data_IF_869065139373
#
_entry.id   IF_869065139373
#
_cell.length_a   1.000
_cell.length_b   1.000
_cell.length_c   1.000
_cell.angle_alpha   90.00
_cell.angle_beta   90.00
_cell.angle_gamma   90.00
#
_symmetry.space_group_name_H-M   'P 1'
#
loop_
_entity.id
_entity.type
_entity.pdbx_description
1 polymer ?
#
# COMPACT_ATOMS: atom_id res chain seq x y z
N UNK A 1 -1.06 -17.54 -17.26
CA UNK A 1 -0.34 -16.25 -16.62
C UNK A 1 -0.30 -14.79 -17.02
N UNK A 2 -0.22 -14.31 -18.76
CA UNK A 2 -0.44 -13.64 -19.13
C UNK A 2 -1.43 -12.88 -19.16
N UNK A 3 -2.55 -13.22 -18.96
CA UNK A 3 -3.90 -12.55 -19.01
C UNK A 3 -4.04 -11.88 -17.28
N UNK A 4 -3.32 -13.17 -16.57
CA UNK A 4 -3.42 -11.98 -14.57
C UNK A 4 -2.47 -11.05 -14.94
N UNK A 5 -0.89 -11.07 -15.12
CA UNK A 5 -0.12 -9.90 -15.13
C UNK A 5 -1.18 -8.59 -16.04
N UNK A 6 -2.01 -8.90 -17.36
CA UNK A 6 -2.16 -7.75 -18.15
C UNK A 6 -3.52 -7.30 -16.95
N UNK A 7 -4.50 -8.16 -16.15
CA UNK A 7 -5.67 -7.65 -15.26
C UNK A 7 -4.52 -6.76 -14.27
N UNK A 8 -3.81 -7.14 -13.41
CA UNK A 8 -2.96 -6.50 -12.23
C UNK A 8 -2.53 -5.18 -12.89
N UNK A 9 -1.33 -4.96 -14.05
CA UNK A 9 -1.01 -3.78 -14.66
C UNK A 9 -2.72 -3.14 -15.28
N UNK A 10 -3.39 -3.42 -15.57
CA UNK A 10 -4.57 -2.76 -16.11
C UNK A 10 -5.22 -2.10 -14.42
N UNK A 11 -5.53 -2.99 -13.26
CA UNK A 11 -5.72 -2.45 -11.89
C UNK A 11 -4.81 -1.42 -12.12
N UNK A 12 -3.95 -1.31 -11.81
CA UNK A 12 -2.79 -0.07 -11.21
C UNK A 12 -2.92 0.71 -12.16
N UNK A 13 -2.95 0.70 -13.32
CA UNK A 13 -3.28 1.95 -14.36
C UNK A 13 -4.79 2.59 -14.02
N UNK A 14 -5.70 1.86 -14.27
CA UNK A 14 -7.11 2.22 -13.37
C UNK A 14 -7.64 3.30 -12.61
N UNK A 15 -6.24 2.62 -11.46
CA UNK A 15 -6.55 2.93 -9.83
C UNK A 15 -5.58 4.23 -10.14
N UNK A 16 -4.46 4.08 -10.59
CA UNK A 16 -3.56 5.38 -10.81
C UNK A 16 -4.34 6.80 -11.35
N UNK A 17 -5.19 6.09 -13.07
CA UNK A 17 -5.61 7.34 -13.24
C UNK A 17 -6.83 8.02 -12.74
N UNK A 18 -7.46 7.03 -11.85
CA UNK A 18 -8.35 7.55 -11.01
C UNK A 18 -7.85 8.48 -10.18
N UNK A 19 -6.88 8.58 -9.24
CA UNK A 19 -6.40 9.23 -8.29
C UNK A 19 -5.46 10.26 -8.81
N UNK A 20 -5.10 10.42 -9.92
CA UNK A 20 -4.94 11.42 -10.77
C UNK A 20 -5.70 12.74 -11.11
N UNK A 21 -7.19 11.89 -11.57
CA UNK A 21 -8.25 12.53 -11.77
C UNK A 21 -9.03 13.32 -10.91
N UNK A 22 -8.74 12.69 -9.92
CA UNK A 22 -9.08 13.42 -8.52
C UNK A 22 -8.61 14.42 -7.70
N UNK A 23 -7.00 14.52 -8.24
CA UNK A 23 -6.75 15.83 -7.54
C UNK A 23 -7.36 17.60 -7.85
N UNK A 24 -7.47 18.33 -7.28
CA UNK A 24 -7.82 19.58 -7.39
C UNK A 24 -7.72 20.05 -8.75
N UNK A 25 -8.85 20.74 -9.19
CA UNK A 25 -8.40 21.90 -10.60
C UNK A 25 -7.10 22.51 -11.17
N UNK A 26 -6.25 22.33 -11.77
CA UNK A 26 -5.12 23.59 -11.69
C UNK A 26 -4.18 22.74 -11.56
N UNK A 27 -4.10 21.38 -10.93
CA UNK A 27 -2.92 20.52 -10.74
C UNK A 27 -2.05 19.89 -11.98
N UNK A 28 -3.05 19.12 -12.51
CA UNK A 28 -2.82 18.33 -13.85
C UNK A 28 -2.98 18.44 -15.11
N UNK A 29 -4.03 19.79 -15.27
CA UNK A 29 -4.84 19.95 -16.29
C UNK A 29 -4.59 19.35 -17.65
N UNK A 30 -5.34 18.28 -17.47
CA UNK A 30 -5.32 17.20 -18.84
C UNK A 30 -3.97 16.49 -18.75
N UNK A 31 -3.09 16.53 -18.01
CA UNK A 31 -1.81 15.49 -18.05
C UNK A 31 -1.22 14.44 -17.22
N UNK A 32 -3.01 14.09 -16.72
CA UNK A 32 -3.05 12.92 -15.64
C UNK A 32 -2.06 11.66 -16.55
N UNK A 33 -2.76 11.08 -17.93
CA UNK A 33 -2.36 10.35 -18.34
C UNK A 33 -0.87 10.09 -18.54
N UNK A 34 -0.12 11.13 -18.76
CA UNK A 34 1.39 11.29 -18.64
C UNK A 34 2.05 10.93 -17.75
N UNK A 35 1.34 10.68 -16.40
CA UNK A 35 2.19 10.66 -15.50
C UNK A 35 1.50 9.44 -15.17
N UNK A 36 0.53 8.33 -15.58
CA UNK A 36 0.55 7.01 -15.16
C UNK A 36 1.47 6.27 -15.76
N UNK A 37 2.33 5.98 -16.37
CA UNK A 37 3.34 5.52 -16.80
C UNK A 37 4.60 5.72 -15.64
N UNK A 38 5.22 6.75 -15.63
CA UNK A 38 6.23 7.35 -14.34
C UNK A 38 5.33 6.19 -13.00
N UNK A 39 4.45 6.54 -12.76
CA UNK A 39 3.78 5.83 -11.49
C UNK A 39 3.79 4.31 -11.07
N UNK A 40 3.35 4.10 -12.26
CA UNK A 40 3.70 2.63 -12.58
C UNK A 40 4.85 1.91 -12.37
N UNK A 41 5.53 2.46 -13.10
CA UNK A 41 7.10 2.28 -12.98
C UNK A 41 7.67 2.35 -11.46
N UNK A 42 7.19 3.34 -10.82
CA UNK A 42 7.13 3.35 -9.42
C UNK A 42 7.00 2.45 -8.58
N UNK A 43 5.70 1.90 -9.07
CA UNK A 43 4.93 1.08 -8.04
C UNK A 43 5.82 -0.37 -8.43
N UNK A 44 5.94 0.03 -9.59
CA UNK A 44 6.50 -1.99 -9.87
C UNK A 44 8.24 -2.14 -9.19
N UNK A 45 8.52 -1.02 -9.42
CA UNK A 45 10.01 -0.87 -8.61
C UNK A 45 10.32 -1.14 -7.51
N UNK A 46 9.08 -0.33 -6.56
CA UNK A 46 8.57 -0.67 -4.75
C UNK A 46 8.16 -1.90 -4.67
N UNK A 47 7.31 -2.76 -5.28
CA UNK A 47 7.18 -4.15 -5.30
C UNK A 47 8.16 -4.78 -5.44
N UNK A 48 9.05 -4.87 -6.43
CA UNK A 48 10.46 -5.62 -6.64
C UNK A 48 11.60 -5.09 -5.62
N UNK A 49 11.44 -3.90 -5.05
CA UNK A 49 12.41 -3.98 -4.22
C UNK A 49 11.75 -4.40 -2.65
N UNK A 50 10.65 -4.77 -2.31
CA UNK A 50 9.83 -5.56 -1.60
C UNK A 50 10.22 -6.83 -1.64
N UNK A 51 10.13 -7.34 -2.74
CA UNK A 51 10.34 -8.65 -2.95
C UNK A 51 12.29 -9.45 -2.89
N UNK A 52 12.87 -8.35 -3.74
CA UNK A 52 14.23 -8.14 -3.38
C UNK A 52 14.58 -8.50 -1.84
N UNK A 53 14.15 -7.35 -1.25
CA UNK A 53 14.66 -7.61 0.54
C UNK A 53 14.44 -8.93 1.35
N UNK A 54 13.14 -9.09 1.22
CA UNK A 54 12.49 -10.36 1.71
C UNK A 54 13.86 -11.24 0.95
N UNK A 55 13.77 -11.20 -0.38
CA UNK A 55 15.07 -12.54 -0.88
C UNK A 55 16.29 -12.29 -0.19
N UNK A 56 17.07 -11.59 0.07
CA UNK A 56 18.22 -10.98 0.24
C UNK A 56 17.87 -11.49 2.00
N UNK A 57 17.41 -11.17 2.51
CA UNK A 57 17.15 -11.65 4.15
C UNK A 57 16.68 -12.92 3.88
N UNK A 58 16.07 -13.73 3.62
CA UNK A 58 16.02 -15.07 3.20
C UNK A 58 17.12 -15.76 2.92
N UNK A 59 18.38 -15.33 1.81
CA UNK A 59 19.37 -15.84 1.52
C UNK A 59 20.41 -15.93 2.61
N UNK A 60 20.75 -14.71 3.62
CA UNK A 60 21.73 -14.26 4.66
C UNK A 60 21.32 -15.18 5.66
N UNK A 61 20.29 -15.58 5.88
CA UNK A 61 19.59 -16.73 6.73
C UNK A 61 19.22 -18.08 5.88
N UNK A 62 20.42 -18.44 5.33
CA UNK A 62 20.69 -19.89 4.43
C UNK A 62 19.20 -20.44 3.59
N UNK A 63 18.34 -19.57 3.72
CA UNK A 63 16.70 -20.08 3.15
C UNK A 63 16.43 -19.10 2.10
N UNK A 64 16.86 -19.23 0.74
CA UNK A 64 16.66 -18.61 -0.46
C UNK A 64 15.36 -18.66 -0.77
N UNK A 65 14.55 -17.62 -1.57
CA UNK A 65 13.35 -17.46 -1.71
C UNK A 65 13.43 -17.57 -3.25
N UNK A 66 12.44 -18.54 -3.93
CA UNK A 66 11.94 -18.46 -5.03
C UNK A 66 11.43 -16.75 -5.64
N UNK A 67 12.07 -16.10 -5.94
CA UNK A 67 12.39 -14.60 -6.12
C UNK A 67 11.16 -14.59 -7.06
N UNK A 68 11.04 -14.74 -8.18
CA UNK A 68 10.16 -15.05 -9.46
C UNK A 68 8.53 -15.00 -9.06
N UNK A 69 8.33 -16.10 -8.22
CA UNK A 69 7.28 -16.58 -7.48
C UNK A 69 6.50 -15.87 -6.47
N UNK A 70 7.63 -15.21 -6.02
CA UNK A 70 7.35 -14.59 -4.67
C UNK A 70 6.46 -13.00 -4.97
N UNK A 71 7.96 -12.51 -6.56
CA UNK A 71 7.19 -11.03 -6.43
C UNK A 71 5.95 -11.41 -7.12
N UNK A 72 5.78 -12.24 -7.83
CA UNK A 72 3.86 -13.05 -8.65
C UNK A 72 3.06 -12.37 -7.44
N UNK A 73 3.25 -13.27 -6.44
CA UNK A 73 2.36 -13.33 -5.37
C UNK A 73 2.38 -11.89 -4.32
N UNK A 74 3.05 -11.17 -4.37
CA UNK A 74 3.12 -9.56 -3.52
C UNK A 74 2.32 -8.37 -4.69
N UNK A 75 2.59 -8.92 -6.15
CA UNK A 75 2.30 -8.03 -7.23
C UNK A 75 0.79 -8.37 -6.84
N UNK A 76 0.15 -9.75 -6.95
CA UNK A 76 -0.99 -9.97 -6.73
C UNK A 76 -1.85 -9.35 -5.96
N UNK A 77 -1.16 -9.39 -4.46
CA UNK A 77 -1.86 -8.76 -3.35
C UNK A 77 -2.10 -7.45 -2.93
N UNK A 78 -0.94 -6.90 -4.29
CA UNK A 78 -0.93 -5.02 -3.87
C UNK A 78 -2.61 -4.94 -4.59
N UNK A 79 -3.13 -5.32 -5.58
CA UNK A 79 -4.11 -5.34 -5.92
C UNK A 79 -5.63 -5.02 -4.99
N UNK A 80 -5.22 -5.88 -3.29
CA UNK A 80 -6.45 -5.89 -2.17
C UNK A 80 -6.28 -4.17 -1.81
N UNK A 81 -4.48 -3.71 -2.26
CA UNK A 81 -4.74 -1.96 -2.23
C UNK A 81 -5.53 -1.56 -2.78
N UNK A 82 -6.18 -1.88 -4.09
CA UNK A 82 -7.16 -1.57 -4.93
C UNK A 82 -8.39 -1.10 -4.61
N UNK A 83 -8.46 -2.69 -4.52
CA UNK A 83 -9.93 -3.06 -3.44
C UNK A 83 -10.02 -2.12 -2.60
N UNK A 84 -9.25 -1.84 -1.50
CA UNK A 84 -9.59 -1.10 -0.46
C UNK A 84 -9.65 0.53 -0.88
N UNK A 85 -9.06 1.26 -2.17
CA UNK A 85 -9.33 2.59 -2.79
C UNK A 85 -10.53 2.64 -2.94
N UNK A 86 -10.79 1.68 -4.08
CA UNK A 86 -12.24 1.45 -4.62
C UNK A 86 -13.06 1.08 -3.70
N UNK A 87 -13.34 0.57 -2.45
CA UNK A 87 -13.98 0.48 -1.48
C UNK A 87 -13.79 1.88 -0.67
N UNK A 88 -13.16 2.62 -0.55
CA UNK A 88 -13.21 4.19 0.25
C UNK A 88 -13.91 4.58 -0.64
N UNK A 89 -13.95 4.81 -2.10
CA UNK A 89 -14.64 5.94 -2.63
C UNK A 89 -16.24 5.37 -2.83
N UNK A 90 -16.24 4.77 -2.87
CA UNK A 90 -17.66 4.05 -2.49
C UNK A 90 -18.70 4.33 -1.19
N UNK A 91 -17.48 3.98 -0.46
CA UNK A 91 -18.21 4.44 1.35
C UNK A 91 -18.20 5.98 1.91
N UNK A 92 -17.87 6.64 0.68
CA UNK A 92 -17.35 8.11 0.95
C UNK A 92 -18.95 8.89 0.61
N UNK A 93 -20.09 8.59 -0.06
CA UNK A 93 -21.75 8.48 0.53
C UNK A 93 -22.24 7.75 0.64
N UNK A 94 -22.00 6.91 1.45
CA UNK A 94 -22.47 5.39 1.49
C UNK A 94 -23.23 5.58 3.12
N UNK A 95 -24.50 5.28 4.00
CA UNK A 95 -24.66 5.38 4.69
C UNK A 95 -23.69 5.01 6.25
N UNK A 96 -24.04 5.58 7.28
CA UNK A 96 -22.90 5.67 8.32
C UNK A 96 -22.49 4.50 8.64
N UNK A 97 -23.35 2.86 8.41
CA UNK A 97 -23.04 1.70 8.92
C UNK A 97 -22.14 1.16 7.93
N UNK A 98 -21.97 1.52 6.69
CA UNK A 98 -21.42 0.83 5.73
C UNK A 98 -20.34 1.78 5.67
N UNK A 99 -20.04 3.24 5.99
CA UNK A 99 -18.85 3.94 5.92
C UNK A 99 -18.05 3.12 7.35
N UNK A 100 -18.61 3.15 8.42
CA UNK A 100 -18.18 1.96 9.56
C UNK A 100 -17.48 0.89 9.63
N UNK A 101 -17.76 0.22 8.26
CA UNK A 101 -17.59 -0.98 7.48
C UNK A 101 -16.30 -1.13 6.97
N UNK A 102 -16.81 0.18 5.86
CA UNK A 102 -15.38 0.38 5.12
C UNK A 102 -14.10 0.74 6.01
N UNK A 103 -14.11 1.77 7.06
CA UNK A 103 -13.09 2.14 7.73
C UNK A 103 -12.31 0.65 8.52
N UNK A 104 -12.97 -0.66 8.91
CA UNK A 104 -12.52 -1.56 9.40
C UNK A 104 -11.80 -2.17 8.78
N UNK A 105 -12.20 -2.16 7.12
CA UNK A 105 -11.24 -3.07 5.99
C UNK A 105 -10.44 -2.09 5.45
N UNK A 106 -10.40 -0.84 5.58
CA UNK A 106 -9.44 0.07 4.74
C UNK A 106 -8.96 0.76 5.51
N UNK A 107 -8.96 1.32 7.21
CA UNK A 107 -8.66 1.82 7.78
C UNK A 107 -8.94 2.99 7.98
N UNK A 108 -8.41 4.29 8.80
CA UNK A 108 -9.19 5.42 9.65
C UNK A 108 -8.83 6.59 8.46
N UNK A 109 -8.17 6.49 7.56
CA UNK A 109 -7.75 7.45 6.64
C UNK A 109 -9.10 8.35 5.66
N UNK A 110 -10.42 7.24 5.73
CA UNK A 110 -11.79 7.33 5.37
C UNK A 110 -12.59 8.20 5.98
N UNK A 111 -11.85 8.76 7.43
CA UNK A 111 -12.60 9.84 8.67
C UNK A 111 -12.41 10.87 8.47
N UNK A 112 -11.01 11.01 7.47
CA UNK A 112 -9.82 12.60 7.54
C UNK A 112 -10.97 13.04 6.20
N UNK A 113 -11.85 12.77 5.19
CA UNK A 113 -12.38 12.65 4.02
C UNK A 113 -13.68 13.66 4.46
N UNK A 114 -13.97 13.47 5.29
CA UNK A 114 -15.79 13.50 5.44
C UNK A 114 -16.68 14.53 6.07
N UNK A 115 -15.71 14.92 6.94
CA UNK A 115 -16.00 16.47 8.04
C UNK A 115 -15.94 17.30 8.20
N UNK A 116 -14.16 17.92 8.44
CA UNK A 116 -13.43 18.54 8.93
C UNK A 116 -12.66 19.34 7.70
N UNK A 117 -13.37 19.78 6.95
CA UNK A 117 -12.95 21.03 6.30
C UNK A 117 -12.88 22.24 6.97
N UNK A 118 -12.01 22.04 8.11
CA UNK A 118 -11.72 23.08 9.29
C UNK A 118 -9.89 22.84 9.59
N UNK A 119 -9.64 22.94 8.12
CA UNK A 119 -7.97 22.83 8.40
C UNK A 119 -7.24 22.02 8.69
N UNK A 120 -7.24 21.55 9.37
CA UNK A 120 -6.18 20.19 9.74
C UNK A 120 -5.78 19.40 9.27
N UNK A 121 -4.88 19.88 8.40
CA UNK A 121 -3.49 19.46 7.38
C UNK A 121 -3.66 18.05 7.80
N UNK A 122 -3.59 16.82 7.04
CA UNK A 122 -3.52 15.31 7.39
C UNK A 122 -2.22 15.13 8.30
N UNK A 123 -2.73 14.69 9.86
CA UNK A 123 -1.05 13.97 10.20
C UNK A 123 -0.44 13.50 9.38
N UNK A 124 1.24 13.88 10.15
CA UNK A 124 1.55 12.32 9.23
C UNK A 124 1.59 11.36 9.87
N UNK A 125 0.69 10.94 11.31
CA UNK A 125 0.18 10.01 11.83
C UNK A 125 -0.98 9.07 10.93
N UNK A 126 -1.17 10.24 10.14
CA UNK A 126 -2.65 10.10 8.78
C UNK A 126 -2.20 9.64 7.93
N UNK A 127 -0.86 10.29 7.48
CA UNK A 127 -0.08 9.66 6.27
C UNK A 127 0.20 8.85 6.19
N UNK A 128 1.14 8.00 7.33
CA UNK A 128 1.82 6.63 8.09
C UNK A 128 0.75 5.07 8.01
N UNK A 129 -0.66 6.04 8.99
CA UNK A 129 -0.89 5.05 10.24
C UNK A 129 -2.66 5.03 9.04
N UNK A 130 -2.88 5.59 8.14
CA UNK A 130 -4.28 5.86 7.66
C UNK A 130 -4.54 4.88 6.60
N UNK A 131 -4.06 3.69 6.55
CA UNK A 131 -4.72 2.41 5.97
C UNK A 131 -4.13 1.35 6.28
N UNK A 132 -4.19 1.21 7.63
CA UNK A 132 -4.21 0.18 8.83
C UNK A 132 -5.66 0.00 8.62
N UNK A 133 -6.13 -0.99 8.01
CA UNK A 133 -7.25 -1.62 8.37
C UNK A 133 -6.94 -3.23 8.58
N UNK A 134 -8.14 -3.96 8.15
CA UNK A 134 -8.34 -5.87 8.21
C UNK A 134 -7.44 -5.70 6.55
N UNK A 135 -7.79 -4.80 5.46
CA UNK A 135 -6.98 -5.19 4.36
C UNK A 135 -5.49 -5.25 4.16
N UNK A 136 -5.18 -4.07 5.39
CA UNK A 136 -3.46 -4.04 5.12
C UNK A 136 -2.77 -5.40 6.08
N UNK A 137 -3.25 -5.63 7.42
CA UNK A 137 -3.26 -6.61 8.17
C UNK A 137 -3.33 -8.16 7.64
N UNK A 138 -4.29 -8.35 6.28
CA UNK A 138 -4.26 -9.29 5.66
C UNK A 138 -3.33 -9.23 4.70
N UNK A 139 -3.04 -8.43 4.10
CA UNK A 139 -1.53 -8.36 2.75
C UNK A 139 -0.16 -8.83 3.85
N UNK A 140 -0.30 -7.94 5.06
CA UNK A 140 1.08 -8.21 5.79
C UNK A 140 0.75 -9.73 6.24
N UNK A 141 0.04 -10.47 6.21
CA UNK A 141 -0.49 -11.88 6.58
C UNK A 141 0.21 -12.55 5.66
N UNK A 142 -0.44 -12.87 4.76
CA UNK A 142 -0.50 -13.59 3.25
C UNK A 142 0.82 -13.08 2.43
N UNK A 143 1.74 -12.15 3.00
CA UNK A 143 2.98 -11.69 2.34
C UNK A 143 3.98 -12.68 3.34
N UNK A 144 3.71 -12.98 4.58
CA UNK A 144 4.48 -13.67 5.87
C UNK A 144 4.31 -14.91 5.24
N UNK A 145 2.89 -15.62 4.95
CA UNK A 145 2.75 -16.81 4.74
C UNK A 145 3.92 -17.56 2.91
N UNK A 146 3.61 -16.80 2.28
CA UNK A 146 4.03 -17.14 0.90
C UNK A 146 5.61 -16.67 1.26
N UNK A 147 6.20 -15.88 1.94
CA UNK A 147 7.49 -16.13 2.47
C UNK A 147 7.93 -17.40 3.45
N UNK A 148 6.84 -18.15 4.36
CA UNK A 148 7.02 -19.44 4.78
C UNK A 148 6.76 -20.20 3.96
N UNK A 149 5.87 -19.79 3.20
CA UNK A 149 6.13 -21.18 2.10
C UNK A 149 7.52 -21.50 0.92
N UNK A 150 7.77 -20.13 0.77
CA UNK A 150 9.32 -20.03 0.11
C UNK A 150 10.33 -20.61 0.49
N UNK A 151 10.56 -20.33 1.42
CA UNK A 151 11.81 -20.62 2.52
C UNK A 151 11.99 -21.99 3.32
N UNK A 152 10.67 -22.22 3.60
CA UNK A 152 9.93 -24.29 4.49
C UNK A 152 10.54 -23.50 6.09
N UNK A 153 10.43 -22.34 6.16
CA UNK A 153 10.16 -21.57 7.78
C UNK A 153 9.29 -21.84 8.63
N UNK A 154 9.28 -21.62 9.92
CA UNK A 154 7.71 -21.27 10.29
C UNK A 154 7.08 -19.47 10.04
N UNK A 155 5.89 -19.93 10.07
CA UNK A 155 4.94 -18.83 9.98
C UNK A 155 5.59 -17.93 11.06
N UNK A 156 5.52 -17.80 12.07
CA UNK A 156 5.46 -17.02 13.41
C UNK A 156 7.28 -16.00 13.09
N UNK A 157 8.57 -16.81 12.27
CA UNK A 157 9.56 -16.11 11.93
C UNK A 157 9.30 -15.70 10.73
N UNK A 158 8.23 -15.51 9.81
CA UNK A 158 8.70 -14.75 8.63
C UNK A 158 7.40 -13.59 9.17
N UNK A 159 6.18 -13.84 10.10
CA UNK A 159 5.40 -12.84 10.49
C UNK A 159 6.14 -11.58 10.99
N UNK A 160 7.07 -11.92 12.08
CA UNK A 160 7.91 -11.30 12.67
C UNK A 160 8.94 -10.40 11.71
N UNK A 161 9.60 -10.98 10.70
CA UNK A 161 9.88 -9.84 9.43
C UNK A 161 9.59 -9.25 8.68
N UNK A 162 8.21 -10.02 8.22
CA UNK A 162 7.65 -9.19 7.51
C UNK A 162 6.23 -8.03 8.34
N UNK A 163 6.29 -8.27 9.63
CA UNK A 163 5.56 -7.00 10.31
C UNK A 163 6.54 -6.10 10.74
N UNK A 164 8.06 -6.21 11.18
CA UNK A 164 8.58 -5.25 11.29
C UNK A 164 9.13 -4.53 10.48
N UNK A 165 8.87 -5.21 9.49
CA UNK A 165 9.84 -4.49 7.66
C UNK A 165 8.44 -3.50 7.97
N UNK A 166 6.87 -3.78 7.74
CA UNK A 166 6.33 -3.09 7.66
C UNK A 166 5.72 -2.00 8.00
N UNK A 167 6.14 -2.60 9.97
CA UNK A 167 6.37 -1.07 10.61
C UNK A 167 6.97 -0.10 10.17
N UNK A 168 8.34 -0.61 10.19
CA UNK A 168 9.84 -0.13 9.89
C UNK A 168 9.16 0.73 8.55
N UNK A 169 8.51 0.52 7.59
CA UNK A 169 8.46 1.74 6.49
C UNK A 169 6.92 2.68 6.57
N UNK A 170 6.27 2.13 7.96
CA UNK A 170 5.76 3.38 8.21
C UNK A 170 5.97 4.28 8.63
N UNK A 171 6.86 3.73 9.49
CA UNK A 171 7.62 5.21 10.90
C UNK A 171 8.76 5.84 9.74
N UNK A 172 9.44 5.24 8.49
CA UNK A 172 9.91 5.97 7.55
C UNK A 172 8.97 6.80 6.43
N UNK A 173 7.41 6.29 6.49
CA UNK A 173 6.62 7.83 5.92
C UNK A 173 6.44 8.85 6.92
N UNK A 174 6.18 7.99 7.94
CA UNK A 174 5.73 9.31 9.35
C UNK A 174 6.74 10.11 8.78
N UNK A 175 7.85 9.97 9.17
CA UNK A 175 8.87 10.65 9.34
C UNK A 175 9.27 11.71 7.97
N UNK A 176 9.22 11.10 7.08
CA UNK A 176 9.37 11.89 5.30
C UNK A 176 8.19 12.16 5.23
N UNK A 177 7.01 12.13 6.20
CA UNK A 177 5.72 13.38 5.66
C UNK A 177 6.05 14.77 6.81
N UNK A 178 6.90 14.54 8.04
CA UNK A 178 7.49 15.51 9.06
C UNK A 178 8.25 16.56 8.29
N UNK A 179 9.30 15.74 7.71
CA UNK A 179 10.29 16.49 6.48
C UNK A 179 10.22 17.42 5.91
N UNK A 180 9.09 16.71 5.15
CA UNK A 180 8.63 16.92 3.91
C UNK A 180 7.72 18.74 4.56
N UNK A 181 7.29 18.55 5.39
CA UNK A 181 6.70 19.75 6.36
C UNK A 181 7.47 20.70 6.96
N UNK A 182 8.86 20.81 7.17
CA UNK A 182 9.87 21.51 7.47
C UNK A 182 10.16 20.97 9.13
N UNK A 183 9.37 19.94 9.44
CA UNK A 183 9.45 19.74 10.90
C UNK A 183 10.44 18.46 11.03
N UNK A 184 11.42 18.42 12.38
CA UNK A 184 12.74 17.58 12.62
C UNK A 184 11.32 15.98 12.90
N UNK A 185 12.08 14.93 12.67
CA UNK A 185 11.51 13.81 12.18
C UNK A 185 11.90 12.93 13.73
N UNK A 186 12.57 13.98 15.06
CA UNK A 186 12.75 13.31 15.88
C UNK A 186 12.27 14.23 17.09
N UNK A 187 11.71 14.12 18.11
CA UNK A 187 11.98 14.80 19.04
C UNK A 187 13.08 15.80 19.82
#
# INVERSE_FOLDING_TARGET
>A
MPVWWAWVAWSWWSETLLQLRALPPGVLDGRASHLVPPLIAGRAIALFAEAGAYAVVGATRGAPLPFWRFFTWIASLSTVDVLAAALRRTAAHAAPIARAIAVAFTGPALLGSGADASGHAATGVMAAFGNVGAFALLRVAMTAWAAARGTGRPLRHTMLVVGAAWIITRLVMLWSFDLFKGMSPVP
#
